data_IF_306681923773
#
_entry.id   IF_306681923773
#
_cell.length_a   1.000
_cell.length_b   1.000
_cell.length_c   1.000
_cell.angle_alpha   90.00
_cell.angle_beta   90.00
_cell.angle_gamma   90.00
#
_symmetry.space_group_name_H-M   'P 1'
#
loop_
_entity.id
_entity.type
_entity.pdbx_description
1 polymer ?
#
# COMPACT_ATOMS: atom_id res chain seq x y z
N UNK A 1 -14.78 -24.49 24.75
CA UNK A 1 -15.63 -25.09 23.88
C UNK A 1 -16.90 -24.25 23.70
N UNK A 2 -16.81 -23.69 22.12
CA UNK A 2 -17.71 -22.42 22.02
C UNK A 2 -16.79 -21.38 20.99
N UNK A 3 -16.05 -21.37 20.20
CA UNK A 3 -15.10 -20.30 19.51
C UNK A 3 -15.49 -21.31 18.20
N UNK A 4 -15.40 -22.16 17.68
CA UNK A 4 -15.52 -22.96 16.43
C UNK A 4 -16.55 -23.12 15.24
N UNK A 5 -17.80 -22.03 15.81
CA UNK A 5 -19.11 -22.46 15.12
C UNK A 5 -19.47 -21.17 14.32
N UNK A 6 -18.70 -20.05 14.69
CA UNK A 6 -18.91 -18.88 13.55
C UNK A 6 -18.41 -18.87 12.28
N UNK A 7 -17.39 -20.17 12.01
CA UNK A 7 -16.80 -20.20 10.79
C UNK A 7 -17.60 -20.49 9.61
N UNK A 8 -18.45 -20.59 9.81
CA UNK A 8 -19.67 -21.23 8.39
C UNK A 8 -20.52 -20.64 8.12
N UNK A 9 -20.50 -18.96 8.10
CA UNK A 9 -21.46 -18.46 7.43
C UNK A 9 -20.76 -18.23 6.14
N UNK A 10 -21.32 -18.28 4.90
CA UNK A 10 -20.98 -17.93 3.54
C UNK A 10 -22.13 -16.91 3.20
N UNK A 11 -21.06 -15.36 3.35
CA UNK A 11 -21.78 -14.71 2.54
C UNK A 11 -21.78 -14.79 1.18
N UNK A 12 -22.97 -15.10 0.72
CA UNK A 12 -23.16 -15.06 -0.56
C UNK A 12 -22.57 -13.75 -1.16
N UNK A 13 -22.17 -13.30 -2.30
CA UNK A 13 -22.15 -12.29 -2.79
C UNK A 13 -23.13 -11.56 -2.87
N UNK A 14 -23.87 -10.01 -2.40
CA UNK A 14 -24.49 -8.92 -2.33
C UNK A 14 -24.35 -8.54 -3.74
N UNK A 15 -25.28 -8.40 -4.70
CA UNK A 15 -25.44 -7.78 -6.02
C UNK A 15 -24.92 -6.67 -5.27
N UNK A 16 -24.06 -6.08 -6.38
CA UNK A 16 -22.81 -5.12 -6.84
C UNK A 16 -24.14 -3.27 -6.53
N UNK A 17 -23.75 -3.27 -5.33
CA UNK A 17 -24.40 -1.39 -4.88
C UNK A 17 -23.08 -0.67 -5.24
N UNK A 18 -23.81 0.25 -5.63
CA UNK A 18 -22.23 1.33 -6.12
C UNK A 18 -22.02 1.83 -4.95
N UNK A 19 -20.22 2.60 -4.88
CA UNK A 19 -19.36 2.51 -3.54
C UNK A 19 -20.53 3.69 -2.47
N UNK A 20 -21.10 4.26 -3.12
CA UNK A 20 -21.86 5.02 -1.88
C UNK A 20 -22.83 4.69 -1.71
N UNK A 21 -23.16 3.21 -1.71
CA UNK A 21 -24.43 2.51 -0.98
C UNK A 21 -23.58 1.26 0.08
N UNK A 22 -22.74 0.97 0.09
CA UNK A 22 -21.52 -0.05 0.20
C UNK A 22 -21.57 0.47 1.72
N UNK A 23 -20.99 -0.39 2.91
CA UNK A 23 -21.13 -0.32 3.91
C UNK A 23 -19.59 -0.95 4.36
N UNK A 24 -18.77 -0.30 5.09
CA UNK A 24 -17.52 -0.42 5.70
C UNK A 24 -17.74 -1.96 5.93
N UNK A 25 -18.68 -2.53 7.06
CA UNK A 25 -18.68 -3.80 7.32
C UNK A 25 -18.80 -5.24 6.48
N UNK A 26 -19.49 -4.82 5.11
CA UNK A 26 -19.18 -5.42 3.99
C UNK A 26 -17.87 -5.59 3.45
N UNK A 27 -17.34 -4.84 3.55
CA UNK A 27 -15.50 -4.48 2.81
C UNK A 27 -14.60 -4.85 3.42
N UNK A 28 -14.71 -4.44 4.93
CA UNK A 28 -13.36 -4.60 5.67
C UNK A 28 -12.70 -5.62 5.86
N UNK A 29 -11.10 -5.87 6.06
CA UNK A 29 -10.97 -7.12 6.87
C UNK A 29 -10.66 -7.02 8.79
N UNK A 30 -11.61 -8.41 9.13
CA UNK A 30 -11.86 -7.67 10.08
C UNK A 30 -10.65 -8.96 10.99
N UNK A 31 -9.69 -9.81 10.44
CA UNK A 31 -8.81 -10.47 11.08
C UNK A 31 -7.40 -9.15 10.63
N UNK A 32 -7.59 -8.42 12.15
CA UNK A 32 -6.32 -7.08 12.57
C UNK A 32 -5.42 -7.91 12.43
N UNK A 33 -3.97 -7.85 11.94
CA UNK A 33 -2.85 -8.33 12.85
C UNK A 33 -2.35 -7.09 13.66
N UNK A 34 -1.91 -7.32 14.52
CA UNK A 34 -1.53 -5.90 15.65
C UNK A 34 0.15 -6.47 15.45
N UNK A 35 0.40 -5.52 16.72
CA UNK A 35 1.96 -5.50 16.93
C UNK A 35 2.03 -4.67 18.57
N UNK A 36 2.84 -5.12 19.60
CA UNK A 36 3.19 -3.94 20.76
C UNK A 36 4.28 -2.89 20.26
N UNK A 37 3.64 -1.53 21.11
CA UNK A 37 4.57 -0.54 20.86
C UNK A 37 6.32 -1.02 20.93
N UNK A 38 6.20 -1.57 22.23
CA UNK A 38 7.72 -2.47 22.83
C UNK A 38 8.18 -2.84 21.25
N UNK A 39 7.59 -4.39 20.97
CA UNK A 39 8.33 -4.73 19.65
C UNK A 39 9.28 -3.97 18.89
N UNK A 40 10.24 -4.69 18.21
CA UNK A 40 10.80 -4.45 17.33
C UNK A 40 10.58 -3.61 15.81
N UNK A 41 11.36 -3.17 15.02
CA UNK A 41 11.01 -2.84 13.95
C UNK A 41 11.07 -4.21 12.58
N UNK A 42 12.00 -5.07 13.24
CA UNK A 42 12.40 -6.39 12.98
C UNK A 42 11.39 -7.48 12.85
N UNK A 43 10.93 -7.37 13.91
CA UNK A 43 9.33 -8.25 14.47
C UNK A 43 8.24 -7.46 13.43
N UNK A 44 7.92 -6.60 13.57
CA UNK A 44 7.25 -5.83 12.45
C UNK A 44 7.09 -6.34 11.23
N UNK A 45 8.09 -6.05 10.47
CA UNK A 45 8.75 -6.71 8.81
C UNK A 45 8.87 -8.35 8.99
N UNK A 46 8.94 -8.49 9.92
CA UNK A 46 8.55 -10.46 10.23
C UNK A 46 7.21 -10.82 9.70
N UNK A 47 6.37 -10.42 10.64
CA UNK A 47 5.08 -10.54 10.87
C UNK A 47 4.22 -10.18 9.63
N UNK A 48 5.17 -8.93 8.80
CA UNK A 48 4.10 -8.19 7.58
C UNK A 48 4.47 -9.09 6.35
N UNK A 49 5.89 -9.51 6.24
CA UNK A 49 6.08 -10.61 5.37
C UNK A 49 5.85 -11.64 5.17
N UNK A 50 5.58 -12.79 6.70
CA UNK A 50 5.13 -13.44 6.39
C UNK A 50 3.71 -13.62 6.22
N UNK A 51 2.79 -12.99 6.44
CA UNK A 51 1.28 -12.57 6.54
C UNK A 51 1.05 -12.07 5.15
N UNK A 52 2.08 -11.58 3.98
CA UNK A 52 1.75 -10.95 2.77
C UNK A 52 0.78 -9.57 3.53
N UNK A 53 1.13 -8.67 4.35
CA UNK A 53 0.49 -7.87 4.83
C UNK A 53 1.11 -6.17 4.87
N UNK A 54 0.63 -5.32 4.82
CA UNK A 54 1.33 -3.99 4.79
C UNK A 54 1.64 -2.69 5.61
N UNK A 55 0.62 -3.41 6.97
CA UNK A 55 0.75 -2.72 8.21
C UNK A 55 0.28 -3.74 9.19
N UNK A 56 0.42 -3.18 10.16
CA UNK A 56 0.15 -3.37 11.41
C UNK A 56 -0.99 -2.60 12.18
N UNK A 57 -1.89 -2.76 12.78
CA UNK A 57 -2.10 -2.18 14.27
C UNK A 57 -1.74 -1.97 15.50
N UNK A 58 -0.63 -0.93 16.35
CA UNK A 58 -0.19 -1.13 17.11
C UNK A 58 -1.10 -1.12 18.59
N UNK A 59 -1.28 -1.74 18.82
CA UNK A 59 -2.04 -2.14 20.73
C UNK A 59 -1.45 -2.00 21.58
N UNK A 60 -1.57 -0.81 23.06
CA UNK A 60 -1.27 -0.67 23.87
C UNK A 60 -1.85 -1.38 24.53
N UNK A 61 -1.87 -2.71 25.55
CA UNK A 61 -2.67 -3.42 25.99
C UNK A 61 -4.12 -3.41 25.20
N UNK A 62 -5.24 -3.11 25.17
CA UNK A 62 -6.41 -3.74 24.42
C UNK A 62 -6.67 -1.75 23.33
N UNK A 63 -5.99 -1.17 23.65
CA UNK A 63 -6.35 -0.34 23.17
C UNK A 63 -5.20 0.39 21.82
N UNK A 64 -5.87 0.23 20.09
CA UNK A 64 -5.22 0.99 19.69
C UNK A 64 -4.69 2.45 19.68
N UNK A 65 -3.40 2.40 19.49
CA UNK A 65 -2.50 3.31 19.59
C UNK A 65 -2.07 4.03 18.31
N UNK A 66 -1.88 3.32 17.21
CA UNK A 66 -1.05 3.81 16.22
C UNK A 66 -1.30 2.39 15.17
N UNK A 67 0.02 2.98 14.37
CA UNK A 67 -0.39 1.72 12.59
C UNK A 67 1.32 2.19 12.48
N UNK A 68 2.05 0.75 12.05
CA UNK A 68 3.20 0.60 11.05
C UNK A 68 2.45 0.55 10.12
N UNK A 69 3.48 0.70 9.00
CA UNK A 69 3.48 0.39 7.64
C UNK A 69 4.83 0.14 6.83
N UNK A 70 4.80 -0.93 6.00
CA UNK A 70 5.84 -0.68 5.10
C UNK A 70 6.90 0.42 4.68
N UNK A 71 6.09 1.54 4.78
CA UNK A 71 6.51 2.95 4.37
C UNK A 71 7.39 3.63 5.55
N UNK A 72 7.22 3.55 6.47
CA UNK A 72 7.53 3.89 8.09
C UNK A 72 8.98 2.70 8.05
N UNK A 73 8.93 1.60 7.78
CA UNK A 73 10.31 0.53 7.90
C UNK A 73 10.93 0.92 6.28
N UNK A 74 10.75 1.89 5.78
CA UNK A 74 11.64 2.12 4.21
C UNK A 74 12.18 3.21 4.92
N UNK A 75 11.61 3.93 5.48
CA UNK A 75 12.19 5.49 5.73
C UNK A 75 13.36 5.21 6.89
N UNK A 76 13.17 4.32 7.71
CA UNK A 76 13.98 4.11 8.27
C UNK A 76 15.17 3.22 8.24
N UNK A 77 14.94 2.21 6.99
CA UNK A 77 16.17 1.45 6.89
C UNK A 77 17.14 2.61 5.49
N UNK A 78 16.19 3.99 4.97
CA UNK A 78 16.78 4.95 4.34
C UNK A 78 17.64 5.96 5.22
N UNK A 79 17.41 6.32 6.55
CA UNK A 79 18.27 6.77 7.45
C UNK A 79 19.27 6.41 7.99
N UNK A 80 19.01 5.52 8.23
CA UNK A 80 20.24 3.95 8.76
C UNK A 80 21.04 3.80 7.56
N UNK A 81 20.76 4.56 5.89
CA UNK A 81 22.32 4.18 5.06
C UNK A 81 23.33 5.62 5.33
N UNK A 82 24.69 5.18 6.20
CA UNK A 82 25.85 5.74 5.83
C UNK A 82 26.19 6.17 4.49
N UNK A 83 26.35 7.73 4.28
CA UNK A 83 26.83 8.26 3.29
C UNK A 83 27.88 7.85 2.66
N UNK A 84 28.47 7.34 3.73
CA UNK A 84 30.46 6.76 3.89
C UNK A 84 30.32 5.34 3.90
N UNK A 85 31.70 4.85 3.01
CA UNK A 85 31.99 3.34 2.47
C UNK A 85 31.83 2.37 3.40
N UNK A 86 31.58 2.44 4.85
CA UNK A 86 31.54 1.33 5.91
C UNK A 86 30.69 0.65 6.32
N UNK A 87 30.10 -0.02 5.34
CA UNK A 87 28.47 -0.45 5.70
C UNK A 87 28.46 -1.76 5.68
N UNK A 88 29.12 -2.83 5.75
CA UNK A 88 29.12 -4.17 6.11
C UNK A 88 28.25 -4.82 6.94
N UNK A 89 26.82 -4.20 7.53
CA UNK A 89 26.28 -4.15 8.54
C UNK A 89 24.91 -3.88 8.25
N UNK A 90 23.74 -4.95 8.57
CA UNK A 90 22.52 -4.71 7.92
C UNK A 90 22.02 -3.74 9.08
N UNK A 91 21.47 -2.52 8.75
CA UNK A 91 20.65 -1.52 9.65
C UNK A 91 20.37 -2.20 11.10
N UNK A 92 21.19 -1.14 12.18
CA UNK A 92 21.22 -1.82 13.10
C UNK A 92 19.89 -1.24 13.66
N UNK A 93 19.20 -0.11 13.03
CA UNK A 93 18.46 0.68 13.22
C UNK A 93 16.80 -0.41 13.11
N UNK A 94 16.93 -1.03 12.40
CA UNK A 94 15.39 -2.20 12.08
C UNK A 94 15.56 -3.01 13.52
N UNK A 95 16.83 -3.56 13.90
CA UNK A 95 16.36 -4.60 14.64
C UNK A 95 16.49 -3.92 16.09
N UNK A 96 16.76 -3.14 16.43
CA UNK A 96 16.79 -2.59 17.81
C UNK A 96 15.44 -1.42 18.10
N UNK A 97 15.40 -1.14 16.92
CA UNK A 97 14.20 0.80 16.87
C UNK A 97 12.77 0.13 17.49
N UNK A 98 12.29 0.54 18.44
CA UNK A 98 11.13 0.33 18.71
C UNK A 98 9.78 0.68 18.08
N UNK A 99 8.95 -0.17 17.09
CA UNK A 99 7.46 0.44 16.51
C UNK A 99 6.82 1.45 17.34
N UNK A 100 7.23 2.02 18.93
CA UNK A 100 6.32 3.19 19.19
C UNK A 100 7.18 4.40 18.74
N UNK A 101 7.97 4.61 17.87
CA UNK A 101 9.45 5.40 18.15
C UNK A 101 8.86 5.95 16.17
N UNK A 102 8.38 5.20 15.72
CA UNK A 102 8.26 5.12 14.20
C UNK A 102 6.80 4.89 13.72
N UNK A 103 6.21 4.64 14.57
CA UNK A 103 4.27 4.13 14.09
C UNK A 103 3.99 5.30 14.16
N UNK A 104 2.98 5.48 13.08
CA UNK A 104 1.66 6.78 13.02
C UNK A 104 0.79 6.84 14.07
N UNK A 105 0.74 7.55 15.15
CA UNK A 105 0.02 7.72 15.83
C UNK A 105 -0.31 9.33 16.42
N UNK A 106 -2.24 9.33 16.64
CA UNK A 106 -2.57 8.57 17.06
C UNK A 106 -3.31 7.53 15.62
N UNK A 107 -3.84 6.45 16.03
CA UNK A 107 -4.49 5.46 14.93
C UNK A 107 -5.88 6.40 14.21
N UNK A 108 -5.82 6.53 12.92
CA UNK A 108 -7.18 6.94 12.19
C UNK A 108 -8.12 6.04 11.74
N UNK A 109 -9.52 6.48 12.99
CA UNK A 109 -10.55 5.35 12.65
C UNK A 109 -11.74 5.63 12.65
N UNK A 110 -12.55 5.19 11.62
CA UNK A 110 -14.03 5.34 11.66
C UNK A 110 -14.57 4.44 12.35
N UNK A 111 -15.40 4.36 12.29
CA UNK A 111 -17.09 3.18 12.58
C UNK A 111 -17.29 2.39 11.57
N UNK A 112 -17.53 1.26 11.85
CA UNK A 112 -18.11 -0.03 10.92
C UNK A 112 -19.47 0.83 10.21
N UNK A 113 -20.49 1.96 10.71
CA UNK A 113 -21.48 1.83 10.17
C UNK A 113 -21.32 3.29 9.39
N UNK A 114 -20.42 3.54 8.95
CA UNK A 114 -20.02 4.72 7.71
C UNK A 114 -20.14 3.76 6.49
N UNK A 115 -20.74 5.11 5.34
CA UNK A 115 -20.11 4.52 3.83
C UNK A 115 -19.17 4.51 3.76
N UNK A 116 -18.92 3.84 2.79
CA UNK A 116 -17.61 3.13 1.76
C UNK A 116 -17.02 5.14 1.80
N UNK A 117 -18.04 5.58 0.60
CA UNK A 117 -17.31 7.05 0.40
C UNK A 117 -17.14 7.28 1.30
N UNK A 118 -17.35 7.63 2.60
CA UNK A 118 -17.04 8.53 3.76
C UNK A 118 -15.66 7.84 4.37
N UNK A 119 -15.07 6.40 4.07
CA UNK A 119 -13.56 6.29 4.54
C UNK A 119 -13.10 6.80 3.84
N UNK A 120 -13.09 6.74 2.07
CA UNK A 120 -12.79 6.94 0.86
C UNK A 120 -12.19 8.72 1.43
N UNK A 121 -12.87 9.75 1.51
CA UNK A 121 -13.00 10.83 2.00
C UNK A 121 -12.19 11.43 3.06
N UNK A 122 -11.96 10.36 4.03
CA UNK A 122 -11.16 10.45 5.02
C UNK A 122 -9.92 10.24 4.46
N UNK A 123 -9.56 9.01 4.34
CA UNK A 123 -8.52 8.64 3.69
C UNK A 123 -7.64 9.48 3.04
N UNK A 124 -8.66 10.94 1.80
CA UNK A 124 -7.88 11.50 1.03
C UNK A 124 -7.54 12.61 2.02
N UNK A 125 -8.94 13.01 2.73
CA UNK A 125 -8.33 14.52 3.49
C UNK A 125 -7.33 13.97 4.52
N UNK A 126 -7.11 12.88 5.53
CA UNK A 126 -6.21 12.69 6.07
C UNK A 126 -4.83 11.97 5.49
N UNK A 127 -4.66 11.88 4.36
CA UNK A 127 -3.63 12.04 3.42
C UNK A 127 -3.04 9.87 3.96
N UNK A 128 -3.85 9.42 4.14
CA UNK A 128 -3.69 7.84 4.66
C UNK A 128 -3.95 7.00 3.57
N UNK A 129 -3.41 5.55 3.65
CA UNK A 129 -3.90 4.99 2.77
C UNK A 129 -4.78 3.37 3.49
N UNK A 130 -5.09 3.94 4.78
CA UNK A 130 -5.49 2.62 5.48
C UNK A 130 -6.47 3.54 7.04
N UNK A 131 -7.40 3.12 6.98
CA UNK A 131 -8.21 3.42 8.59
C UNK A 131 -8.62 2.11 9.35
N UNK A 132 -8.63 1.99 10.82
CA UNK A 132 -8.74 1.22 11.94
C UNK A 132 -10.45 1.65 12.09
N UNK A 133 -10.98 0.11 11.61
CA UNK A 133 -12.39 0.60 11.99
C UNK A 133 -12.99 -0.04 13.12
N UNK A 134 -13.86 0.88 13.26
CA UNK A 134 -14.34 0.66 15.13
C UNK A 134 -15.75 0.87 14.99
N UNK A 135 -16.51 -0.11 16.08
CA UNK A 135 -17.98 -0.43 16.51
C UNK A 135 -17.35 -0.39 17.97
N UNK A 136 -18.69 0.76 18.64
CA UNK A 136 -19.03 1.07 19.88
C UNK A 136 -17.48 1.38 20.82
N UNK A 137 -16.54 1.70 19.79
CA UNK A 137 -15.00 2.35 20.95
C UNK A 137 -14.23 0.68 20.27
N UNK A 138 -14.48 -0.11 20.12
CA UNK A 138 -14.07 -1.00 20.07
C UNK A 138 -13.25 -1.52 18.71
N UNK A 139 -11.83 -1.82 18.09
CA UNK A 139 -11.37 -2.13 16.87
C UNK A 139 -11.82 -3.60 15.99
N UNK A 140 -12.91 -3.22 15.43
CA UNK A 140 -13.72 -4.21 15.00
C UNK A 140 -12.70 -4.56 13.76
N UNK A 141 -11.53 -3.95 12.89
CA UNK A 141 -11.42 -4.42 11.67
C UNK A 141 -10.55 -3.20 11.02
N UNK A 142 -9.82 -3.04 9.66
CA UNK A 142 -9.19 -2.52 8.95
C UNK A 142 -9.93 -2.38 7.52
N UNK A 143 -9.55 -1.07 7.39
CA UNK A 143 -9.48 -0.92 5.71
C UNK A 143 -9.16 -0.14 5.32
N UNK A 144 -8.57 -0.65 3.52
CA UNK A 144 -7.49 0.08 2.84
C UNK A 144 -8.05 0.78 1.53
N UNK A 145 -7.20 1.19 0.95
CA UNK A 145 -6.80 1.68 -0.50
C UNK A 145 -7.64 0.66 -1.35
N UNK A 146 -7.05 -0.99 -1.34
CA UNK A 146 -6.67 -1.99 -1.65
C UNK A 146 -8.45 -2.60 -1.79
N UNK A 147 -9.03 -2.74 -0.54
CA UNK A 147 -10.41 -3.27 -0.15
C UNK A 147 -11.51 -2.64 -0.97
N UNK A 148 -10.96 -1.03 -1.30
CA UNK A 148 -11.84 -0.15 -1.63
C UNK A 148 -11.91 -0.59 -3.44
N UNK A 149 -11.00 -0.64 -4.03
CA UNK A 149 -10.69 -1.03 -5.65
C UNK A 149 -11.05 -2.06 -5.59
N UNK A 150 -11.04 -3.32 -4.98
CA UNK A 150 -11.72 -4.64 -5.03
C UNK A 150 -12.98 -4.75 -5.12
N UNK A 151 -13.33 -3.75 -4.69
CA UNK A 151 -15.19 -3.43 -4.22
C UNK A 151 -15.75 -2.97 -6.03
N UNK A 152 -14.72 -1.82 -6.66
CA UNK A 152 -15.13 -1.17 -7.69
C UNK A 152 -15.78 -1.44 -9.00
N UNK A 153 -15.33 -3.14 -9.25
CA UNK A 153 -15.75 -3.86 -11.03
C UNK A 153 -17.10 -3.73 -10.91
N UNK A 154 -17.94 -3.63 -9.79
CA UNK A 154 -19.45 -3.62 -9.96
C UNK A 154 -20.63 -2.51 -10.40
N UNK A 155 -19.55 -1.17 -10.58
CA UNK A 155 -20.56 -0.16 -10.39
C UNK A 155 -20.39 -0.16 -12.32
N UNK A 156 -22.61 -0.34 -12.80
CA UNK A 156 -22.85 0.37 -14.16
C UNK A 156 -22.36 0.82 -14.59
N UNK A 157 -22.63 0.68 -16.20
CA UNK A 157 -22.07 1.89 -16.73
C UNK A 157 -22.33 2.88 -17.31
N UNK A 158 -23.75 3.19 -16.56
CA UNK A 158 -24.08 4.43 -16.50
C UNK A 158 -24.03 5.23 -15.23
N UNK A 159 -23.45 4.64 -14.54
CA UNK A 159 -22.52 5.13 -13.24
C UNK A 159 -20.80 4.79 -13.67
N UNK A 160 -20.69 4.74 -14.47
CA UNK A 160 -18.84 4.53 -14.42
C UNK A 160 -18.09 6.41 -14.40
N UNK A 161 -17.44 6.93 -13.13
CA UNK A 161 -16.96 8.09 -13.24
C UNK A 161 -16.09 8.39 -14.94
N UNK A 162 -16.43 9.64 -15.68
CA UNK A 162 -15.84 9.46 -17.06
C UNK A 162 -14.75 10.30 -16.59
N UNK A 163 -13.96 10.03 -15.86
CA UNK A 163 -12.57 10.36 -15.65
C UNK A 163 -11.29 10.16 -16.04
N UNK A 164 -10.69 10.42 -17.04
CA UNK A 164 -9.59 9.73 -17.45
C UNK A 164 -8.63 9.74 -16.30
N UNK A 165 -7.59 8.83 -16.63
CA UNK A 165 -5.99 8.82 -16.07
C UNK A 165 -5.50 9.83 -15.29
N UNK A 166 -5.47 10.20 -16.55
CA UNK A 166 -4.22 11.92 -16.11
C UNK A 166 -4.78 12.85 -15.58
N UNK A 167 -5.95 13.17 -15.23
CA UNK A 167 -6.70 14.25 -14.02
C UNK A 167 -6.04 13.54 -12.64
N UNK A 168 -5.77 12.23 -12.26
CA UNK A 168 -5.45 11.81 -10.99
C UNK A 168 -3.92 11.40 -10.86
N UNK A 169 -3.70 10.55 -12.19
CA UNK A 169 -2.46 9.99 -11.83
C UNK A 169 -1.01 11.02 -11.51
N UNK A 170 0.29 10.38 -10.75
CA UNK A 170 1.11 11.28 -10.58
C UNK A 170 2.09 11.80 -11.58
N UNK A 171 2.29 13.01 -12.13
CA UNK A 171 3.26 12.92 -13.53
C UNK A 171 4.76 13.19 -12.86
N UNK A 172 4.79 12.69 -11.95
CA UNK A 172 6.41 12.88 -11.26
C UNK A 172 6.58 11.62 -11.36
N UNK A 173 7.52 10.69 -12.54
CA UNK A 173 7.73 9.43 -12.90
C UNK A 173 9.35 9.47 -12.29
N UNK A 174 9.49 8.70 -10.72
CA UNK A 174 10.52 8.65 -10.00
C UNK A 174 11.29 7.47 -10.69
N UNK A 175 12.21 7.11 -11.31
CA UNK A 175 13.58 6.13 -11.58
C UNK A 175 14.16 5.76 -11.55
N UNK A 176 15.04 4.63 -11.37
CA UNK A 176 16.03 3.68 -10.61
C UNK A 176 16.54 3.37 -12.66
N UNK A 177 18.15 3.86 -12.67
CA UNK A 177 18.56 2.34 -13.73
C UNK A 177 18.87 0.71 -12.91
N UNK A 178 18.94 0.03 -13.36
CA UNK A 178 18.79 -1.13 -13.55
C UNK A 178 20.26 -1.61 -12.54
N UNK A 179 21.06 -1.31 -12.59
CA UNK A 179 22.33 -1.25 -12.25
C UNK A 179 22.49 -0.45 -10.71
N UNK A 180 21.13 0.26 -10.13
CA UNK A 180 20.96 1.20 -9.28
C UNK A 180 21.16 0.24 -7.70
N UNK A 181 21.58 -0.27 -6.95
CA UNK A 181 21.75 -0.57 -5.81
C UNK A 181 20.52 -0.32 -4.86
N UNK A 182 20.10 -1.52 -4.18
CA UNK A 182 18.23 -1.28 -3.32
C UNK A 182 18.70 -0.37 -2.32
N UNK A 183 19.23 -0.30 -1.72
CA UNK A 183 20.12 0.96 -0.61
C UNK A 183 20.12 2.51 -1.30
N UNK A 184 20.31 2.52 -2.31
CA UNK A 184 20.52 3.94 -3.46
C UNK A 184 18.49 3.81 -3.59
N UNK A 185 17.90 2.88 -3.91
CA UNK A 185 16.58 2.88 -4.41
C UNK A 185 15.50 3.69 -2.70
N UNK A 186 16.31 2.79 -2.20
CA UNK A 186 15.18 2.98 -0.66
C UNK A 186 15.40 4.33 -0.35
N UNK A 187 16.64 4.72 -0.53
CA UNK A 187 17.01 6.62 -0.19
C UNK A 187 16.34 7.18 -1.15
N UNK A 188 16.41 6.90 -2.71
CA UNK A 188 15.21 7.64 -3.59
C UNK A 188 13.95 7.40 -3.44
N UNK A 189 12.93 6.56 -3.17
CA UNK A 189 11.73 6.32 -2.31
C UNK A 189 11.71 7.10 -1.31
N UNK A 190 12.49 7.13 -0.45
CA UNK A 190 12.29 8.36 0.92
C UNK A 190 11.97 9.45 0.49
N UNK A 191 13.28 9.94 0.04
CA UNK A 191 13.24 11.74 0.06
C UNK A 191 12.51 11.90 -1.32
N UNK A 192 11.78 10.88 -1.66
CA UNK A 192 11.05 11.38 -3.25
C UNK A 192 9.10 11.10 -2.62
N UNK A 193 9.12 10.87 -1.20
CA UNK A 193 7.93 10.56 -0.76
C UNK A 193 6.93 9.34 -2.19
N UNK A 194 8.08 8.30 -2.22
CA UNK A 194 6.74 7.51 -3.66
C UNK A 194 7.70 6.22 -2.69
N UNK A 195 6.45 5.22 -2.87
CA UNK A 195 5.99 3.95 -2.73
C UNK A 195 6.59 3.10 -3.49
N UNK A 196 6.98 3.53 -4.72
CA UNK A 196 7.52 2.81 -5.79
C UNK A 196 9.04 3.48 -6.70
N UNK A 197 9.71 2.83 -7.45
CA UNK A 197 10.65 3.24 -8.71
C UNK A 197 10.10 2.54 -10.07
N UNK A 198 10.26 3.25 -10.89
CA UNK A 198 10.17 2.63 -12.37
C UNK A 198 11.65 2.01 -12.69
N UNK A 199 12.46 0.90 -13.26
CA UNK A 199 13.55 0.54 -13.45
C UNK A 199 13.40 0.20 -14.68
N UNK A 200 14.94 1.53 -15.36
CA UNK A 200 15.16 1.24 -16.46
C UNK A 200 16.25 0.59 -16.86
N UNK A 201 16.55 0.49 -18.47
CA UNK A 201 18.02 0.08 -18.89
C UNK A 201 18.05 0.48 -19.80
N UNK A 202 19.33 1.17 -20.10
CA UNK A 202 19.68 2.25 -21.53
C UNK A 202 18.02 3.18 -20.99
N UNK A 203 17.77 3.77 -20.59
CA UNK A 203 16.42 4.25 -20.35
C UNK A 203 15.28 4.17 -20.99
N UNK A 204 14.74 2.88 -20.54
CA UNK A 204 13.57 2.14 -21.24
C UNK A 204 13.43 1.61 -20.11
N UNK A 205 11.72 1.76 -19.68
CA UNK A 205 11.73 1.01 -18.54
C UNK A 205 11.24 -0.52 -18.93
N UNK A 206 11.80 -1.50 -17.96
CA UNK A 206 12.02 -2.45 -17.80
C UNK A 206 11.06 -3.42 -16.80
N UNK A 207 11.07 -2.29 -15.61
CA UNK A 207 10.33 -2.91 -14.52
C UNK A 207 9.90 -2.03 -13.39
N UNK A 208 9.22 -2.63 -12.39
CA UNK A 208 8.75 -1.68 -10.89
C UNK A 208 9.02 -2.38 -9.87
N UNK A 209 9.93 -1.63 -8.60
CA UNK A 209 10.29 -1.61 -7.76
C UNK A 209 9.34 -1.01 -6.40
N UNK A 210 8.51 -1.69 -5.53
CA UNK A 210 8.13 -1.31 -4.22
C UNK A 210 8.32 -1.08 -2.74
N UNK A 211 7.83 -0.36 -2.35
CA UNK A 211 7.91 -0.56 -0.59
C UNK A 211 7.54 -2.26 -0.35
N UNK A 212 6.66 -2.73 -0.88
CA UNK A 212 6.09 -4.56 -0.95
C UNK A 212 7.37 -5.46 -1.07
N UNK A 213 7.73 -4.76 -2.18
CA UNK A 213 9.16 -5.85 -2.78
C UNK A 213 10.48 -5.47 -1.75
N UNK A 214 10.59 -4.40 -1.58
CA UNK A 214 11.25 -4.36 -0.37
C UNK A 214 10.94 -4.32 1.27
N UNK A 215 9.98 -4.83 1.17
CA UNK A 215 9.50 -5.46 2.62
C UNK A 215 9.86 -7.24 2.54
N UNK A 216 9.22 -8.13 1.51
CA UNK A 216 9.08 -8.96 1.23
C UNK A 216 10.37 -9.84 0.85
N UNK A 217 10.96 -9.42 -0.32
CA UNK A 217 12.52 -9.80 -0.23
C UNK A 217 13.30 -9.64 0.41
N UNK A 218 13.58 -8.70 1.37
CA UNK A 218 14.43 -8.10 1.78
C UNK A 218 14.34 -8.25 3.14
N UNK A 219 13.65 -7.13 3.82
CA UNK A 219 13.48 -7.00 5.27
C UNK A 219 13.36 -7.74 6.25
N UNK A 220 11.71 -8.91 5.43
CA UNK A 220 11.33 -9.59 6.70
C UNK A 220 12.56 -10.61 6.61
N UNK A 221 13.77 -10.96 5.28
CA UNK A 221 13.99 -12.22 5.11
C UNK A 221 15.86 -11.84 5.52
N UNK A 222 16.04 -10.80 6.33
CA UNK A 222 17.56 -10.08 6.92
C UNK A 222 18.37 -10.10 5.67
N UNK A 223 17.95 -9.89 4.23
CA UNK A 223 18.80 -10.09 2.93
C UNK A 223 19.73 -8.27 3.37
N UNK A 224 20.82 -8.72 2.88
CA UNK A 224 21.76 -7.28 1.91
C UNK A 224 20.73 -6.86 1.22
N UNK A 225 20.71 -5.36 1.03
CA UNK A 225 20.49 -4.07 0.52
C UNK A 225 21.63 -4.19 -0.53
N UNK A 226 22.79 -4.95 -0.70
CA UNK A 226 23.83 -4.52 -1.92
C UNK A 226 23.29 -5.77 -2.82
N UNK A 227 22.27 -5.45 -3.51
CA UNK A 227 21.67 -6.01 -5.04
C UNK A 227 21.66 -5.41 -5.74
N UNK A 228 21.33 -4.96 -7.22
CA UNK A 228 20.94 -4.52 -8.07
C UNK A 228 19.52 -4.40 -8.62
N UNK A 229 18.92 -3.38 -8.22
CA UNK A 229 17.35 -3.46 -8.69
C UNK A 229 17.38 -4.29 -9.76
N UNK A 230 17.09 -4.11 -11.27
CA UNK A 230 17.12 -4.80 -12.27
C UNK A 230 16.61 -6.28 -12.18
N UNK A 231 17.68 -7.03 -11.20
CA UNK A 231 17.98 -8.47 -11.16
C UNK A 231 16.50 -8.79 -10.24
N UNK A 232 15.95 -7.58 -9.18
CA UNK A 232 14.53 -8.13 -8.32
C UNK A 232 12.82 -7.43 -8.66
N UNK A 233 13.43 -6.30 -9.58
CA UNK A 233 12.12 -5.93 -9.63
C UNK A 233 11.26 -6.88 -10.49
N UNK A 234 9.67 -6.22 -10.12
CA UNK A 234 8.83 -6.74 -10.85
C UNK A 234 9.15 -6.88 -12.11
N UNK A 235 9.28 -7.54 -13.18
CA UNK A 235 9.48 -7.38 -14.87
C UNK A 235 8.59 -8.59 -15.69
N UNK A 236 7.71 -8.40 -16.42
CA UNK A 236 7.99 -7.27 -17.50
C UNK A 236 6.80 -6.14 -16.88
N UNK A 237 7.34 -4.51 -17.23
CA UNK A 237 6.45 -3.58 -16.38
C UNK A 237 5.24 -3.65 -17.24
N UNK A 238 3.95 -3.47 -16.31
CA UNK A 238 2.68 -3.46 -17.14
C UNK A 238 2.08 -2.29 -17.19
N UNK A 239 1.91 -1.52 -18.07
CA UNK A 239 1.67 0.10 -18.49
C UNK A 239 0.12 -0.16 -19.06
N UNK A 240 -0.67 0.86 -19.28
CA UNK A 240 -1.80 1.40 -19.88
C UNK A 240 -1.42 2.93 -20.65
N UNK A 241 -2.11 2.82 -21.87
CA UNK A 241 -2.06 4.31 -22.72
C UNK A 241 -2.44 5.55 -21.98
N UNK A 242 -2.24 6.66 -21.79
CA UNK A 242 -3.01 8.03 -21.63
C UNK A 242 -4.05 8.04 -22.23
N UNK A 243 -5.42 8.67 -21.41
CA UNK A 243 -6.70 8.64 -22.04
C UNK A 243 -7.42 7.37 -21.39
N UNK A 244 -7.34 6.69 -20.95
CA UNK A 244 -8.06 5.34 -20.63
C UNK A 244 -8.88 5.94 -19.55
N UNK A 245 -9.69 5.60 -19.18
CA UNK A 245 -10.84 5.81 -18.11
C UNK A 245 -10.31 5.35 -16.78
N UNK A 246 -10.48 5.54 -15.57
CA UNK A 246 -10.03 5.40 -14.34
C UNK A 246 -10.73 4.00 -13.92
N UNK A 247 -12.13 3.97 -14.64
CA UNK A 247 -12.08 2.10 -14.56
C UNK A 247 -11.35 1.05 -15.35
N UNK A 248 -11.23 1.38 -16.89
CA UNK A 248 -10.61 0.88 -17.15
C UNK A 248 -9.20 0.10 -16.46
N UNK A 249 -8.87 1.55 -16.24
CA UNK A 249 -7.36 1.38 -15.25
C UNK A 249 -7.77 0.36 -13.75
N UNK A 250 -8.79 0.68 -12.96
CA UNK A 250 -9.23 -0.19 -11.87
C UNK A 250 -9.57 -1.52 -12.27
N UNK A 251 -9.68 -2.02 -13.70
CA UNK A 251 -10.08 -3.20 -14.07
C UNK A 251 -8.19 -4.23 -14.25
N UNK A 252 -7.75 -2.94 -14.88
CA UNK A 252 -6.04 -3.56 -14.77
C UNK A 252 -5.07 -3.89 -14.05
N UNK A 253 -5.61 -3.01 -12.81
CA UNK A 253 -5.30 -3.29 -11.54
C UNK A 253 -5.57 -4.30 -10.62
N UNK A 254 -6.70 -4.59 -10.68
CA UNK A 254 -7.37 -5.79 -10.06
C UNK A 254 -7.14 -7.00 -11.21
N UNK A 255 -7.06 -7.11 -12.06
CA UNK A 255 -6.98 -8.32 -12.74
C UNK A 255 -4.86 -8.95 -12.69
N UNK A 256 -4.09 -7.65 -12.33
CA UNK A 256 -2.99 -8.05 -12.80
C UNK A 256 -2.55 -7.99 -11.31
N UNK A 257 -3.23 -7.97 -10.32
CA UNK A 257 -3.12 -7.51 -8.99
C UNK A 257 -2.01 -6.59 -8.45
N UNK A 258 -2.12 -5.54 -9.30
CA UNK A 258 -1.58 -4.51 -8.78
C UNK A 258 -1.58 -3.49 -8.34
N UNK A 259 -1.00 -2.21 -7.50
CA UNK A 259 -1.55 -1.12 -6.76
C UNK A 259 -0.95 0.10 -7.62
N UNK A 260 -0.28 -0.31 -8.34
CA UNK A 260 0.45 0.62 -9.55
C UNK A 260 0.56 1.09 -10.80
N UNK A 261 0.10 1.73 -11.71
CA UNK A 261 -0.37 1.27 -13.54
C UNK A 261 0.55 2.89 -13.87
N UNK A 262 1.83 2.22 -14.51
CA UNK A 262 2.30 3.49 -14.84
C UNK A 262 1.88 3.47 -16.56
N UNK A 263 1.89 4.56 -16.80
CA UNK A 263 0.93 5.19 -17.90
C UNK A 263 2.05 5.71 -18.91
N UNK A 264 1.63 5.53 -20.33
CA UNK A 264 2.90 5.35 -21.29
C UNK A 264 1.55 6.58 -22.68
N UNK A 265 2.59 7.20 -23.10
CA UNK A 265 2.35 8.51 -24.23
C UNK A 265 3.50 8.09 -25.89
N UNK A 266 3.05 7.34 -26.12
CA UNK A 266 3.57 7.24 -27.63
C UNK A 266 5.29 5.98 -27.03
N UNK A 267 5.12 4.99 -26.01
CA UNK A 267 5.77 4.33 -25.99
C UNK A 267 6.93 5.21 -25.02
N UNK A 268 6.26 6.10 -24.14
CA UNK A 268 7.38 7.33 -23.07
C UNK A 268 6.01 7.14 -21.73
N UNK A 269 7.19 7.34 -20.82
CA UNK A 269 6.46 7.10 -19.68
C UNK A 269 5.85 8.81 -18.90
N UNK A 270 4.43 8.87 -18.66
CA UNK A 270 4.12 10.38 -18.60
C UNK A 270 3.33 10.32 -17.11
N UNK A 271 3.20 9.22 -16.63
CA UNK A 271 2.99 9.01 -15.02
C UNK A 271 2.81 7.69 -14.64
N UNK A 272 2.41 7.61 -12.96
CA UNK A 272 2.02 6.89 -12.42
C UNK A 272 0.86 6.81 -11.97
N UNK A 273 -0.30 5.75 -12.11
CA UNK A 273 -1.38 6.08 -11.51
C UNK A 273 -1.31 4.48 -9.90
N UNK A 274 -1.51 5.13 -9.05
CA UNK A 274 -1.79 4.25 -8.35
C UNK A 274 -3.16 3.65 -7.11
N UNK A 275 -3.19 2.79 -6.58
CA UNK A 275 -4.80 3.03 -5.76
C UNK A 275 -5.24 4.16 -5.19
N UNK A 276 -4.39 4.82 -4.65
CA UNK A 276 -5.34 6.16 -3.66
C UNK A 276 -5.41 6.95 -4.93
N UNK A 277 -5.28 6.97 -5.97
CA UNK A 277 -5.67 7.89 -7.35
C UNK A 277 -6.92 7.47 -7.77
N UNK A 278 -6.99 6.40 -7.66
CA UNK A 278 -8.37 5.33 -8.38
C UNK A 278 -9.60 5.82 -6.67
N UNK A 279 -9.19 5.29 -6.04
CA UNK A 279 -10.20 5.88 -4.51
C UNK A 279 -10.58 7.62 -4.57
N UNK A 280 -9.60 8.40 -4.89
CA UNK A 280 -9.64 9.57 -4.66
C UNK A 280 -10.68 10.22 -6.21
N UNK A 281 -10.36 9.46 -7.25
CA UNK A 281 -11.38 9.56 -8.03
C UNK A 281 -12.63 8.94 -8.36
N UNK A 282 -13.07 7.90 -7.30
CA UNK A 282 -14.33 7.62 -6.67
C UNK A 282 -14.67 8.28 -6.02
N UNK A 283 -14.24 8.68 -4.91
CA UNK A 283 -14.96 9.76 -4.07
C UNK A 283 -15.14 11.39 -4.70
N UNK A 284 -14.88 11.61 -5.50
CA UNK A 284 -15.11 12.84 -6.12
C UNK A 284 -16.42 12.86 -6.82
N UNK A 285 -16.95 11.17 -7.70
CA UNK A 285 -17.75 11.25 -8.46
C UNK A 285 -18.85 10.72 -7.93
#
# INVERSE_FOLDING_TARGET
MELRELRNKTFKPIKSEPMRYQNIASIMTSEVFTINPESTLHEAAQIMGKNHIGSLIVMKYETPVGIITEGDLLNIVSEGIPLERDWIRSSPSIRTEKVEKVMSSPLIRICVNYRLKDAARLMIEKKVRRLGVCDSGDLVGIITTSDMIDSLPQVPETMKPWFEVDHFMSKQVVTADEETLLEKVAMIMAEKHVGSVIVTSQGKPIGIFTERDMLTKFLCKDKSLIEEVGNVCSSPLITAPIGISIHDAAEIMIKKHIKRLPITKDGKLVGVLSARDLVEAYARG
#
